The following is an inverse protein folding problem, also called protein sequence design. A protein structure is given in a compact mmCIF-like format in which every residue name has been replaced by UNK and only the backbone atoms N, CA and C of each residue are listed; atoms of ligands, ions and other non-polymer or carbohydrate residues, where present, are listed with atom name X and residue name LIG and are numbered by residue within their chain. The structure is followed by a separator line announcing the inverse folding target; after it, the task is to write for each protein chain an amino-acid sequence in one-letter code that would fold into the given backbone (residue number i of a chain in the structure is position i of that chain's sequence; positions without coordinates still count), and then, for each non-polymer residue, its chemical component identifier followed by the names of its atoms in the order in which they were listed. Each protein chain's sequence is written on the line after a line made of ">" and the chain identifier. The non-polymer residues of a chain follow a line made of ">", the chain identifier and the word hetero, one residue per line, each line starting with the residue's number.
data_IF_610362307106
#
_entry.id   IF_610362307106
#
_cell.length_a   1.000
_cell.length_b   1.000
_cell.length_c   1.000
_cell.angle_alpha   90.00
_cell.angle_beta   90.00
_cell.angle_gamma   90.00
#
_symmetry.space_group_name_H-M   'P 1'
#
loop_
_entity.id
_entity.type
_entity.pdbx_description
1 polymer ?
#
# COMPACT_ATOMS: atom_id res chain seq x y z
N UNK A 1 -7.45 23.47 -8.96
CA UNK A 1 -7.41 21.93 -10.09
C UNK A 1 -6.56 21.13 -9.30
N UNK A 2 -7.34 19.70 -8.98
CA UNK A 2 -6.96 18.95 -8.17
C UNK A 2 -6.22 17.42 -9.64
N UNK A 3 -4.97 17.77 -9.09
CA UNK A 3 -3.70 17.06 -10.00
C UNK A 3 -4.44 15.24 -9.82
N UNK A 4 -4.10 15.18 -11.14
CA UNK A 4 -5.06 13.62 -11.12
C UNK A 4 -4.00 12.58 -10.47
N UNK A 5 -2.78 13.25 -9.93
CA UNK A 5 -1.52 12.16 -9.01
C UNK A 5 -1.66 12.37 -7.74
N UNK A 6 -2.65 13.17 -6.91
CA UNK A 6 -2.97 13.37 -5.55
C UNK A 6 -4.17 12.51 -4.84
N UNK A 7 -4.34 11.13 -5.63
CA UNK A 7 -4.96 9.97 -4.93
C UNK A 7 -3.98 9.05 -4.15
N UNK A 8 -2.94 9.70 -3.47
CA UNK A 8 -2.16 8.74 -2.56
C UNK A 8 -2.33 9.33 -1.50
N UNK A 9 -1.61 8.58 -0.08
CA UNK A 9 -1.28 9.06 1.01
C UNK A 9 0.01 10.26 0.74
N UNK A 10 0.86 10.64 2.17
CA UNK A 10 1.70 11.24 1.89
C UNK A 10 2.79 10.41 0.95
N UNK A 11 3.66 11.17 0.47
CA UNK A 11 5.28 10.89 -0.06
C UNK A 11 6.51 11.11 0.80
N UNK A 12 7.01 10.20 1.16
CA UNK A 12 8.56 10.07 1.86
C UNK A 12 9.22 9.93 1.04
N UNK A 13 10.45 10.20 1.14
CA UNK A 13 11.83 9.69 0.50
C UNK A 13 12.91 10.08 1.02
N UNK A 14 13.64 9.33 0.56
CA UNK A 14 15.02 8.80 1.41
C UNK A 14 15.30 6.96 1.79
N UNK A 15 16.37 6.82 2.22
CA UNK A 15 16.57 5.32 2.41
C UNK A 15 15.86 5.20 4.23
N UNK A 16 16.01 5.91 4.98
CA UNK A 16 15.95 5.99 6.10
C UNK A 16 14.12 5.98 6.35
N UNK A 17 13.56 6.52 5.94
CA UNK A 17 11.73 6.98 5.79
C UNK A 17 11.27 6.03 4.94
N UNK A 18 11.66 5.59 4.01
CA UNK A 18 10.74 4.75 3.47
C UNK A 18 11.43 3.25 3.89
N UNK A 19 12.18 3.19 4.15
CA UNK A 19 12.09 1.39 4.98
C UNK A 19 11.58 1.62 6.22
N UNK A 20 12.12 2.75 7.00
CA UNK A 20 10.81 2.79 8.48
C UNK A 20 9.58 2.74 8.00
N UNK A 21 8.27 3.55 6.94
CA UNK A 21 7.29 3.23 6.44
C UNK A 21 7.16 1.72 6.18
N UNK A 22 7.94 1.04 5.24
CA UNK A 22 7.72 -0.07 4.70
C UNK A 22 7.76 -1.16 5.62
N UNK A 23 8.36 -0.85 6.78
CA UNK A 23 8.67 -2.02 8.28
C UNK A 23 7.65 -1.92 9.17
N UNK A 24 6.83 -0.63 9.17
CA UNK A 24 5.79 -0.47 10.55
C UNK A 24 4.75 -1.05 10.45
N UNK A 25 4.26 -1.72 8.93
CA UNK A 25 2.86 -2.34 8.89
C UNK A 25 1.71 -1.36 8.52
N UNK A 26 1.82 -0.07 8.66
CA UNK A 26 1.08 1.20 8.37
C UNK A 26 0.75 1.16 7.25
N UNK A 27 1.20 0.35 6.27
CA UNK A 27 0.67 0.19 5.31
C UNK A 27 1.30 1.47 4.37
N UNK A 28 1.88 0.81 2.25
CA UNK A 28 2.25 1.66 1.37
C UNK A 28 1.82 1.03 -0.02
N UNK A 29 1.37 1.98 -0.08
CA UNK A 29 0.81 2.40 -1.75
C UNK A 29 1.35 2.08 -2.87
N UNK A 30 2.53 2.83 -3.13
CA UNK A 30 3.65 2.75 -4.16
C UNK A 30 4.73 2.59 -3.97
N UNK A 31 5.64 2.10 -3.87
CA UNK A 31 7.35 2.53 -4.03
C UNK A 31 7.90 2.84 -5.03
N UNK A 32 8.92 3.99 -5.58
CA UNK A 32 8.78 4.22 -6.30
C UNK A 32 10.43 4.14 -6.30
N UNK A 33 10.84 3.36 -7.42
CA UNK A 33 12.62 3.15 -7.76
C UNK A 33 13.43 3.91 -8.50
N UNK A 34 14.53 4.55 -8.27
CA UNK A 34 15.25 5.44 -9.59
C UNK A 34 15.64 4.17 -10.36
N UNK A 35 15.59 4.65 -11.92
CA UNK A 35 16.34 3.41 -12.53
C UNK A 35 18.01 3.26 -12.44
N UNK A 36 18.55 4.75 -12.06
CA UNK A 36 19.85 4.45 -11.77
C UNK A 36 20.33 3.89 -10.63
N UNK A 37 19.11 3.51 -9.42
CA UNK A 37 19.54 2.71 -8.21
C UNK A 37 20.39 1.73 -8.20
N UNK A 38 21.68 1.67 -7.65
CA UNK A 38 21.96 0.00 -7.75
C UNK A 38 20.86 -0.99 -7.20
N UNK A 39 21.29 -2.38 -8.28
CA UNK A 39 20.26 -3.37 -8.00
C UNK A 39 20.32 -4.08 -6.63
N UNK A 40 21.29 -4.03 -5.79
CA UNK A 40 21.31 -4.61 -4.79
C UNK A 40 20.39 -3.57 -3.65
N UNK A 41 20.42 -2.80 -3.80
CA UNK A 41 19.45 -1.71 -3.28
C UNK A 41 18.29 -1.71 -3.58
N UNK A 42 17.67 -1.68 -5.19
CA UNK A 42 16.77 -2.17 -5.61
C UNK A 42 16.35 -3.55 -5.08
N UNK A 43 16.84 -4.73 -5.19
CA UNK A 43 16.66 -6.09 -4.82
C UNK A 43 15.83 -6.28 -3.58
N UNK A 44 16.61 -5.10 -2.54
CA UNK A 44 16.19 -4.88 -0.60
C UNK A 44 14.64 -4.37 -0.83
N UNK A 45 14.42 -3.33 -1.57
CA UNK A 45 13.40 -1.96 -1.25
C UNK A 45 12.30 -3.06 -1.69
N UNK A 46 12.67 -3.96 -2.86
CA UNK A 46 11.17 -4.55 -3.25
C UNK A 46 10.85 -5.61 -2.73
N UNK A 47 11.51 -6.38 -2.58
CA UNK A 47 11.32 -7.22 -1.18
C UNK A 47 10.39 -6.84 0.10
N UNK A 48 11.24 -5.65 0.56
CA UNK A 48 10.29 -4.88 1.60
C UNK A 48 9.06 -4.65 1.16
N UNK A 49 8.51 -3.59 -0.05
CA UNK A 49 7.78 -3.61 -0.64
C UNK A 49 6.47 -4.53 -1.16
N UNK A 50 6.73 -5.40 -1.09
CA UNK A 50 5.89 -7.03 -1.73
C UNK A 50 5.32 -7.23 -0.28
N UNK A 51 6.67 -7.39 1.40
CA UNK A 51 5.92 -7.46 2.46
C UNK A 51 5.08 -6.65 2.61
N UNK A 52 5.13 -5.43 2.64
CA UNK A 52 4.33 -4.65 3.46
C UNK A 52 3.31 -4.36 1.99
N UNK A 53 2.81 -4.94 1.29
CA UNK A 53 1.85 -4.90 -0.15
C UNK A 53 1.54 -4.00 -1.07
N UNK A 54 2.76 -3.04 -1.06
CA UNK A 54 3.18 -2.01 -1.90
C UNK A 54 3.42 -2.63 -3.65
N UNK A 55 2.90 -1.64 -4.40
CA UNK A 55 3.31 -1.92 -5.94
C UNK A 55 4.87 -1.34 -5.96
N UNK A 56 5.42 -1.85 -6.68
CA UNK A 56 6.81 -0.98 -7.22
C UNK A 56 6.63 -0.66 -8.19
N UNK A 57 7.25 0.35 -8.84
CA UNK A 57 7.50 1.31 -10.22
C UNK A 57 8.95 1.58 -10.35
N UNK A 58 9.47 1.33 -11.25
CA UNK A 58 10.78 1.94 -11.46
C UNK A 58 10.55 3.39 -12.43
N UNK A 59 11.40 4.30 -12.06
CA UNK A 59 10.99 5.77 -12.72
C UNK A 59 12.66 6.01 -12.93
N UNK A 60 12.52 7.09 -14.16
CA UNK A 60 13.67 7.68 -14.13
C UNK A 60 13.92 8.80 -12.97
N UNK A 61 15.23 8.74 -12.54
CA UNK A 61 15.48 9.97 -10.90
C UNK A 61 15.53 11.27 -11.74
N UNK A 62 15.16 11.67 -12.66
CA UNK A 62 14.41 13.04 -13.22
C UNK A 62 13.27 13.04 -12.69
N UNK A 63 12.60 11.97 -13.14
CA UNK A 63 11.22 12.09 -12.59
C UNK A 63 10.68 12.02 -11.16
N UNK A 64 11.43 11.16 -10.09
CA UNK A 64 11.47 11.47 -8.29
C UNK A 64 11.79 12.65 -8.17
N UNK A 65 12.49 13.36 -8.66
CA UNK A 65 13.09 14.67 -8.45
C UNK A 65 11.94 15.46 -8.12
N UNK A 66 11.42 15.46 -9.29
CA UNK A 66 9.83 16.30 -10.06
C UNK A 66 8.68 15.84 -8.36
N UNK A 67 8.55 14.17 -8.61
CA UNK A 67 7.86 14.32 -7.05
C UNK A 67 7.95 14.60 -5.89
N UNK A 68 9.19 14.37 -5.48
CA UNK A 68 9.67 14.93 -4.36
C UNK A 68 10.44 15.90 -4.14
N UNK A 69 10.20 17.04 -4.92
CA UNK A 69 11.00 18.48 -5.23
C UNK A 69 11.78 18.31 -4.59
N UNK A 70 13.09 17.44 -4.29
CA UNK A 70 14.15 17.50 -4.24
C UNK A 70 15.15 16.70 -4.70
N UNK A 71 17.05 16.71 -5.14
CA UNK A 71 17.59 15.83 -5.78
C UNK A 71 18.09 14.73 -4.71
N UNK A 72 17.84 15.10 -3.70
CA UNK A 72 18.35 14.52 -2.37
C UNK A 72 16.95 13.25 -1.79
N UNK A 73 17.01 12.60 -3.16
CA UNK A 73 15.57 11.53 -2.43
C UNK A 73 16.50 9.92 -2.82
N UNK A 74 17.82 10.08 -2.54
CA UNK A 74 18.53 9.03 -2.69
C UNK A 74 18.29 7.58 -3.23
N UNK A 75 17.09 8.10 -4.46
CA UNK A 75 16.28 6.69 -5.44
C UNK A 75 14.95 5.81 -5.07
N UNK A 76 14.64 6.85 -3.78
CA UNK A 76 14.01 6.10 -3.23
C UNK A 76 13.37 6.86 -2.88
N UNK A 77 11.24 6.33 -3.11
CA UNK A 77 10.30 7.45 -2.82
C UNK A 77 8.95 5.80 -2.31
N UNK A 78 8.47 6.35 -1.69
CA UNK A 78 7.14 5.47 -0.73
C UNK A 78 6.16 6.46 -1.24
N UNK A 79 4.52 6.18 -1.51
CA UNK A 79 3.80 6.63 -0.92
C UNK A 79 2.89 5.84 0.03
N UNK A 80 2.31 6.89 1.15
CA UNK A 80 1.63 5.88 2.10
C UNK A 80 0.20 5.73 1.84
N UNK A 81 -0.16 4.04 2.27
CA UNK A 81 -1.48 4.20 2.08
C UNK A 81 -2.43 5.07 2.61
N UNK A 82 -3.79 5.39 1.78
CA UNK A 82 -4.40 6.42 2.30
C UNK A 82 -5.74 5.61 3.28
N UNK A 83 -5.62 4.20 3.53
CA UNK A 83 -6.72 3.08 3.95
C UNK A 83 -5.20 2.92 5.59
N UNK A 84 -6.18 3.06 6.30
CA UNK A 84 -5.61 2.25 7.90
C UNK A 84 -5.95 0.79 7.61
N UNK A 85 -5.20 -0.15 8.19
CA UNK A 85 -5.25 -1.02 8.75
C UNK A 85 -5.64 -1.22 9.91
N UNK A 86 -6.69 -2.02 9.94
CA UNK A 86 -6.99 -2.34 11.80
C UNK A 86 -6.79 -4.00 11.93
N UNK A 87 -6.96 -4.47 12.76
CA UNK A 87 -6.56 -5.56 13.57
C UNK A 87 -8.10 -6.37 13.77
N UNK A 88 -8.01 -7.54 13.71
CA UNK A 88 -9.08 -8.73 13.21
C UNK A 88 -9.76 -8.33 14.38
N UNK A 89 -9.56 -8.09 15.57
CA UNK A 89 -10.49 -7.79 16.93
C UNK A 89 -11.46 -6.44 16.34
N UNK A 90 -10.96 -5.57 16.28
CA UNK A 90 -11.40 -4.50 15.51
C UNK A 90 -12.71 -4.68 14.69
N UNK A 91 -12.57 -5.19 13.67
CA UNK A 91 -13.68 -5.64 12.76
C UNK A 91 -14.50 -6.69 13.51
N UNK A 92 -14.39 -7.42 14.15
CA UNK A 92 -15.36 -8.14 15.35
C UNK A 92 -16.54 -6.71 16.10
N UNK A 93 -15.74 -6.21 16.91
CA UNK A 93 -15.94 -5.07 17.23
C UNK A 93 -17.04 -4.26 17.35
N UNK A 94 -16.97 -3.90 15.69
CA UNK A 94 -17.79 -3.63 14.89
C UNK A 94 -19.05 -3.98 14.58
N UNK A 95 -18.72 -5.23 14.15
CA UNK A 95 -20.11 -5.78 14.18
C UNK A 95 -20.79 -6.18 15.48
N UNK A 96 -20.24 -6.30 16.58
CA UNK A 96 -20.92 -6.46 17.82
C UNK A 96 -21.71 -5.24 18.19
N UNK A 97 -21.25 -3.75 18.04
CA UNK A 97 -21.53 -2.60 18.38
C UNK A 97 -22.40 -2.60 17.04
N UNK A 98 -22.48 -2.61 16.37
CA UNK A 98 -24.07 -2.92 15.43
C UNK A 98 -24.92 -3.86 15.66
N UNK A 99 -24.90 -4.71 16.42
CA UNK A 99 -26.04 -5.84 16.70
C UNK A 99 -26.17 -7.13 15.80
N UNK A 100 -24.70 -7.04 14.76
CA UNK A 100 -25.14 -7.67 13.64
C UNK A 100 -23.91 -8.93 13.29
N UNK A 101 -24.71 -10.30 13.37
CA UNK A 101 -23.51 -11.34 12.99
C UNK A 101 -22.12 -10.85 12.45
N UNK A 102 -20.90 -10.92 12.91
CA UNK A 102 -19.88 -10.65 12.14
C UNK A 102 -19.74 -11.24 10.41
N UNK A 103 -19.92 -10.26 9.68
CA UNK A 103 -19.36 -11.14 8.49
C UNK A 103 -18.25 -10.00 8.05
N UNK A 104 -17.15 -11.43 7.18
CA UNK A 104 -15.98 -10.72 6.75
C UNK A 104 -16.23 -11.60 5.52
N UNK A 105 -14.79 -11.06 4.60
CA UNK A 105 -13.91 -11.37 3.28
C UNK A 105 -12.81 -12.14 3.69
N UNK A 106 -12.42 -12.98 3.66
CA UNK A 106 -10.88 -13.53 3.79
C UNK A 106 -10.48 -13.60 2.08
N UNK A 107 -9.47 -12.52 2.16
CA UNK A 107 -9.13 -12.61 0.68
C UNK A 107 -7.30 -13.57 0.58
N UNK A 108 -7.33 -14.89 0.26
CA UNK A 108 -5.95 -15.38 0.51
C UNK A 108 -5.28 -15.62 -1.38
N UNK A 109 -4.27 -15.09 -1.43
CA UNK A 109 -3.81 -15.36 -2.29
C UNK A 109 -4.18 -14.44 -3.80
N UNK A 110 -4.82 -13.12 -2.98
CA UNK A 110 -4.84 -12.58 -4.56
C UNK A 110 -3.78 -11.58 -4.75
N UNK A 111 -3.32 -11.80 -6.12
CA UNK A 111 -2.32 -11.04 -6.22
C UNK A 111 -2.15 -9.88 -7.43
N UNK A 112 -3.13 -9.64 -8.08
CA UNK A 112 -3.90 -8.45 -8.70
C UNK A 112 -4.47 -7.53 -8.22
N UNK A 113 -4.13 -6.18 -7.92
CA UNK A 113 -5.14 -5.22 -7.45
C UNK A 113 -6.33 -4.72 -8.22
N UNK A 114 -6.61 -5.39 -9.46
CA UNK A 114 -8.06 -4.70 -10.38
C UNK A 114 -8.81 -6.28 -9.38
N UNK A 115 -8.51 -7.41 -9.17
CA UNK A 115 -9.47 -8.66 -8.55
C UNK A 115 -9.73 -8.16 -6.98
N UNK A 116 -9.01 -7.28 -6.58
CA UNK A 116 -8.98 -7.18 -4.85
C UNK A 116 -9.77 -5.98 -5.30
N UNK A 117 -9.46 -4.63 -5.95
CA UNK A 117 -10.47 -3.54 -5.89
C UNK A 117 -12.03 -4.35 -6.33
N UNK A 118 -12.09 -5.26 -6.87
CA UNK A 118 -13.54 -6.07 -7.43
C UNK A 118 -13.93 -6.85 -5.82
N UNK A 119 -13.65 -7.46 -5.54
CA UNK A 119 -13.92 -8.13 -4.20
C UNK A 119 -14.03 -7.24 -2.99
N UNK A 120 -13.26 -6.37 -2.78
CA UNK A 120 -13.51 -4.97 -1.89
C UNK A 120 -14.79 -4.13 -1.93
N UNK A 121 -15.13 -3.90 -3.52
CA UNK A 121 -16.58 -3.23 -3.94
C UNK A 121 -17.63 -3.97 -3.47
N UNK A 122 -17.57 -5.35 -4.36
CA UNK A 122 -18.74 -6.03 -3.65
C UNK A 122 -18.73 -6.37 -2.81
N UNK A 123 -18.14 -6.45 -1.48
CA UNK A 123 -18.03 -7.01 -0.17
C UNK A 123 -18.61 -5.87 0.39
N UNK A 124 -17.87 -4.63 0.61
CA UNK A 124 -18.80 -3.56 0.34
C UNK A 124 -20.02 -2.85 1.00
N UNK A 125 -20.69 -3.44 -0.89
CA UNK A 125 -22.01 -3.43 -1.46
C UNK A 125 -22.76 -4.66 -0.31
N UNK A 126 -22.12 -5.75 -0.08
CA UNK A 126 -23.05 -6.89 0.61
C UNK A 126 -23.34 -6.58 2.02
N UNK A 127 -22.64 -5.29 2.46
CA UNK A 127 -22.48 -5.06 3.93
C UNK A 127 -21.53 -5.73 4.82
N UNK A 128 -20.44 -6.48 4.17
CA UNK A 128 -19.28 -6.71 4.82
C UNK A 128 -18.99 -5.32 5.79
N UNK A 129 -18.48 -6.39 7.29
CA UNK A 129 -17.74 -5.28 8.60
C UNK A 129 -16.31 -4.86 8.21
N UNK A 130 -15.50 -5.93 7.12
CA UNK A 130 -14.51 -5.81 6.69
C UNK A 130 -13.78 -6.93 5.82
N UNK A 131 -12.56 -6.62 5.19
CA UNK A 131 -12.01 -7.58 4.48
C UNK A 131 -10.59 -8.19 5.11
N UNK A 132 -10.41 -9.31 5.07
CA UNK A 132 -9.23 -9.96 5.41
C UNK A 132 -8.04 -10.05 4.48
N UNK A 133 -7.47 -9.36 4.86
CA UNK A 133 -5.53 -9.57 3.47
C UNK A 133 -4.45 -10.06 4.03
N UNK A 134 -3.74 -11.49 3.74
CA UNK A 134 -2.47 -11.64 4.07
C UNK A 134 -1.75 -10.56 4.23
N UNK A 135 -0.78 -10.09 5.84
CA UNK A 135 0.43 -9.07 5.82
C UNK A 135 1.25 -9.42 4.55
N UNK A 136 1.54 -10.60 4.18
CA UNK A 136 2.48 -11.04 3.12
C UNK A 136 2.06 -11.84 2.10
N UNK A 137 2.77 -12.14 0.97
CA UNK A 137 2.05 -13.12 -0.42
C UNK A 137 1.10 -12.36 -0.88
N UNK A 138 0.57 -11.09 -1.23
CA UNK A 138 -0.82 -10.84 -1.37
C UNK A 138 -0.77 -9.23 -1.60
N UNK A 139 -0.93 -8.40 -2.61
CA UNK A 139 -1.40 -7.37 -2.69
C UNK A 139 -2.56 -6.66 -1.61
N UNK A 140 -1.79 -5.31 -1.21
CA UNK A 140 -2.29 -4.75 -0.38
C UNK A 140 -3.44 -3.51 -0.66
N UNK A 141 -3.77 -3.01 -0.27
CA UNK A 141 -5.12 -2.00 -0.71
C UNK A 141 -4.35 -0.54 -1.45
N UNK A 142 -4.29 -0.52 -2.22
CA UNK A 142 -3.54 0.37 -2.75
C UNK A 142 -3.86 1.70 -3.66
N UNK A 143 -3.64 2.53 -4.23
CA UNK A 143 -4.39 3.31 -5.31
C UNK A 143 -5.20 2.58 -6.18
N UNK A 144 -4.31 1.94 -7.32
CA UNK A 144 -4.99 1.02 -7.60
C UNK A 144 -5.83 0.08 -7.67
N UNK A 145 -6.27 -0.47 -6.46
CA UNK A 145 -7.39 -1.24 -5.99
C UNK A 145 -8.52 -0.17 -5.33
#
# INVERSE_FOLDING_TARGET
>A
MINQNDRGGELLWGKNPVTELLRSGAGADTLYLADSLDPRAAGYYTTLARQAGAVVKRVPAGKLQKMTGTADHQGVAVRAATIEYVELEDLLARAEAAGEPPFLVLCDGIEDPHNLGAILRTAFLCGAHGAVIPRRGGVGVTGTV
#
